data_IF_337589847407
#
_entry.id   IF_337589847407
#
_cell.length_a   1.000
_cell.length_b   1.000
_cell.length_c   1.000
_cell.angle_alpha   90.00
_cell.angle_beta   90.00
_cell.angle_gamma   90.00
#
_symmetry.space_group_name_H-M   'P 1'
#
loop_
_entity.id
_entity.type
_entity.pdbx_description
1 polymer ?
#
# COMPACT_ATOMS: atom_id res chain seq x y z
N UNK A 1 9.55 9.14 10.31
CA UNK A 1 8.11 8.77 10.71
C UNK A 1 8.93 7.24 10.92
N UNK A 2 8.20 6.11 10.09
CA UNK A 2 8.14 4.76 10.10
C UNK A 2 9.65 4.47 11.31
N UNK A 3 10.86 5.07 11.78
CA UNK A 3 11.91 5.11 12.45
C UNK A 3 11.43 5.29 14.20
N UNK A 4 10.65 6.93 13.86
CA UNK A 4 10.20 6.99 14.89
C UNK A 4 8.84 6.19 15.50
N UNK A 5 7.89 5.82 14.91
CA UNK A 5 7.08 4.99 14.86
C UNK A 5 7.37 3.62 15.70
N UNK A 6 8.23 3.09 15.05
CA UNK A 6 9.26 1.40 15.60
C UNK A 6 10.00 1.62 17.13
N UNK A 7 10.34 3.06 16.97
CA UNK A 7 11.03 3.50 18.70
C UNK A 7 9.91 3.45 19.38
N UNK A 8 9.42 3.79 19.31
CA UNK A 8 7.77 4.31 20.64
C UNK A 8 7.16 3.15 20.55
N UNK A 9 6.90 2.16 19.24
CA UNK A 9 6.58 0.64 19.77
C UNK A 9 7.86 -0.26 20.74
N UNK A 10 8.75 -0.04 20.26
CA UNK A 10 10.19 -0.85 20.82
C UNK A 10 9.97 -0.29 22.54
N UNK A 11 10.14 1.03 23.02
CA UNK A 11 9.74 1.53 24.19
C UNK A 11 8.63 1.08 25.15
N UNK A 12 7.37 0.60 24.66
CA UNK A 12 6.51 0.46 25.11
C UNK A 12 5.91 -0.58 25.57
N UNK A 13 6.91 -1.68 24.06
CA UNK A 13 6.65 -3.29 24.27
C UNK A 13 8.01 -4.00 25.28
N UNK A 14 8.77 -2.82 25.60
CA UNK A 14 10.40 -3.86 25.48
C UNK A 14 11.09 -4.49 24.42
N UNK A 15 10.38 -4.62 23.46
CA UNK A 15 11.03 -5.61 22.42
C UNK A 15 10.98 -5.31 21.14
N UNK A 16 12.29 -5.30 19.99
CA UNK A 16 12.40 -5.02 18.92
C UNK A 16 11.25 -5.49 17.79
N UNK A 17 10.89 -4.80 17.05
CA UNK A 17 10.04 -5.03 16.12
C UNK A 17 10.76 -5.95 15.01
N UNK A 18 10.08 -6.94 14.59
CA UNK A 18 10.58 -7.84 13.59
C UNK A 18 9.74 -8.45 12.19
N UNK A 19 10.23 -8.51 11.36
CA UNK A 19 8.90 -8.87 9.83
C UNK A 19 9.46 -9.90 9.70
N UNK A 20 8.30 -10.48 8.95
CA UNK A 20 8.02 -11.89 8.76
C UNK A 20 9.08 -12.76 7.53
N UNK A 21 9.45 -11.60 6.62
CA UNK A 21 10.12 -11.72 5.87
C UNK A 21 11.48 -11.56 5.90
N UNK A 22 11.80 -11.16 6.97
CA UNK A 22 13.33 -11.01 7.71
C UNK A 22 13.23 -12.43 8.90
N UNK A 23 12.40 -12.21 9.57
CA UNK A 23 12.78 -12.84 10.98
C UNK A 23 11.69 -14.17 10.75
N UNK A 24 10.99 -14.47 9.61
CA UNK A 24 9.72 -15.55 10.33
C UNK A 24 8.70 -15.16 10.90
N UNK A 25 8.76 -13.86 11.57
CA UNK A 25 7.71 -13.62 12.44
C UNK A 25 7.16 -12.10 12.61
N UNK A 26 5.83 -12.05 13.47
CA UNK A 26 5.16 -10.72 13.80
C UNK A 26 4.95 -9.52 12.42
N UNK A 27 5.19 -8.75 11.87
CA UNK A 27 4.61 -7.65 11.11
C UNK A 27 4.98 -8.67 9.40
N UNK A 28 3.63 -9.06 9.22
CA UNK A 28 3.32 -9.48 7.54
C UNK A 28 3.12 -8.91 6.68
N UNK A 29 2.36 -7.82 7.18
CA UNK A 29 2.16 -6.79 5.95
C UNK A 29 1.87 -5.45 6.49
N UNK A 30 2.23 -3.97 6.18
CA UNK A 30 1.77 -2.97 6.43
C UNK A 30 1.08 -2.35 5.19
N UNK A 31 -0.42 -1.63 5.25
CA UNK A 31 -1.23 -1.62 4.83
C UNK A 31 -0.88 -0.02 4.72
N UNK A 32 -1.00 0.57 3.58
CA UNK A 32 -0.87 1.89 3.33
C UNK A 32 -1.58 3.02 2.33
N UNK A 33 -1.51 4.11 2.02
CA UNK A 33 -2.53 4.76 1.19
C UNK A 33 -0.95 4.51 -0.03
N UNK A 34 -1.87 5.06 -1.37
CA UNK A 34 -0.84 4.98 -2.08
C UNK A 34 -0.02 6.20 -2.67
N UNK A 35 0.74 6.83 -1.27
CA UNK A 35 1.04 8.11 -1.61
C UNK A 35 2.94 7.50 -1.46
N UNK A 36 3.37 7.74 -2.15
CA UNK A 36 5.08 7.47 -3.00
C UNK A 36 5.64 7.61 -1.15
N UNK A 37 5.63 9.05 -0.91
CA UNK A 37 6.72 9.37 0.60
C UNK A 37 6.35 8.13 1.82
N UNK A 38 5.41 7.46 2.24
CA UNK A 38 5.38 6.52 3.10
C UNK A 38 5.94 4.85 2.72
N UNK A 39 5.85 4.72 1.47
CA UNK A 39 6.60 3.50 0.60
C UNK A 39 8.31 3.76 0.93
N UNK A 40 8.80 5.22 0.53
CA UNK A 40 9.99 5.53 0.55
C UNK A 40 10.61 5.63 1.98
N UNK A 41 9.38 6.32 2.92
CA UNK A 41 10.14 5.97 4.45
C UNK A 41 10.03 5.03 5.19
N UNK A 42 9.43 3.61 4.82
CA UNK A 42 9.54 2.22 4.61
C UNK A 42 10.39 1.49 4.96
N UNK A 43 10.72 1.96 3.18
CA UNK A 43 12.03 1.81 2.55
C UNK A 43 13.18 2.04 2.79
N UNK A 44 13.21 3.18 3.47
CA UNK A 44 14.76 3.72 3.82
C UNK A 44 14.97 2.95 5.02
N UNK A 45 13.31 3.21 5.99
CA UNK A 45 14.52 2.31 7.35
C UNK A 45 14.63 1.20 7.36
N UNK A 46 13.87 0.11 5.99
CA UNK A 46 14.21 -1.13 5.90
C UNK A 46 15.75 -1.42 5.35
N UNK A 47 15.94 -0.42 4.74
CA UNK A 47 16.90 -0.91 4.11
C UNK A 47 18.33 -0.40 4.60
N UNK A 48 17.90 0.42 5.93
CA UNK A 48 19.22 0.67 6.62
C UNK A 48 19.71 0.29 7.41
N UNK A 49 18.61 -1.01 7.82
CA UNK A 49 18.36 -2.05 9.13
C UNK A 49 19.07 -3.16 8.51
N UNK A 50 18.36 -3.92 7.40
CA UNK A 50 18.71 -4.70 5.94
C UNK A 50 18.80 -4.62 5.47
N UNK A 51 20.62 -4.12 5.20
CA UNK A 51 20.83 -4.14 3.88
C UNK A 51 21.16 -4.58 2.83
N UNK A 52 21.49 -6.38 3.14
CA UNK A 52 21.44 -7.37 2.57
C UNK A 52 20.17 -7.52 1.40
N UNK A 53 19.26 -6.87 1.63
CA UNK A 53 18.34 -6.92 0.77
C UNK A 53 17.82 -5.39 0.04
N UNK A 54 17.47 -5.16 -1.60
CA UNK A 54 17.37 -3.95 -1.70
C UNK A 54 16.03 -3.62 -0.94
N UNK A 55 15.93 -2.36 -0.98
CA UNK A 55 14.88 -1.55 -0.76
C UNK A 55 13.74 -1.80 -1.54
N UNK A 56 13.24 -1.84 -3.11
CA UNK A 56 11.89 -2.48 -3.84
C UNK A 56 11.77 -4.05 -2.96
N UNK A 57 12.83 -5.07 -2.79
CA UNK A 57 12.73 -6.02 -2.28
C UNK A 57 11.86 -6.12 -1.05
N UNK A 58 11.90 -5.24 -0.06
CA UNK A 58 11.63 -5.23 1.03
C UNK A 58 10.17 -4.70 0.95
N UNK A 59 9.86 -3.70 0.01
CA UNK A 59 8.37 -3.45 -0.28
C UNK A 59 7.55 -4.40 -1.04
N UNK A 60 8.25 -5.13 -1.92
CA UNK A 60 7.55 -6.17 -2.27
C UNK A 60 7.18 -7.07 -1.24
N UNK A 61 7.61 -7.69 -0.16
CA UNK A 61 7.81 -8.52 0.88
C UNK A 61 6.27 -8.06 1.64
N UNK A 62 6.21 -6.45 2.25
CA UNK A 62 5.74 -6.43 3.03
C UNK A 62 4.48 -5.46 2.49
N UNK A 63 5.09 -4.48 1.97
CA UNK A 63 3.76 -3.37 1.37
C UNK A 63 2.82 -4.12 0.87
N UNK A 64 1.45 -3.26 1.51
CA UNK A 64 0.18 -3.09 0.31
C UNK A 64 -0.51 -2.28 0.49
N UNK A 65 -1.27 -1.58 -0.88
CA UNK A 65 -1.63 -0.56 -1.12
C UNK A 65 -3.26 -0.68 -0.56
N UNK A 66 -3.99 0.23 -0.14
CA UNK A 66 -5.16 0.13 0.15
C UNK A 66 -5.65 0.02 -1.10
N UNK A 67 -6.90 -0.54 -1.37
CA UNK A 67 -7.88 -0.58 -2.50
C UNK A 67 -8.65 0.57 -2.46
N UNK A 68 -9.12 1.06 -1.53
CA UNK A 68 -10.01 1.72 -1.62
C UNK A 68 -9.39 3.26 -1.77
N UNK A 69 -8.49 3.78 -1.46
CA UNK A 69 -7.51 4.62 -1.75
C UNK A 69 -7.35 4.45 -3.62
N UNK A 70 -6.91 3.56 -3.61
CA UNK A 70 -6.88 3.03 -5.27
C UNK A 70 -8.07 4.07 -6.09
N UNK A 71 -8.94 3.00 -5.77
CA UNK A 71 -10.67 3.09 -5.99
C UNK A 71 -10.88 4.21 -6.27
N UNK A 72 -10.73 5.25 -5.19
CA UNK A 72 -10.67 6.58 -4.81
C UNK A 72 -10.44 7.46 -5.87
N UNK A 73 -8.74 7.46 -6.03
CA UNK A 73 -8.51 8.23 -6.72
C UNK A 73 -8.34 7.71 -8.19
N UNK A 74 -8.98 6.48 -8.79
CA UNK A 74 -9.75 6.46 -10.14
C UNK A 74 -10.78 7.02 -10.47
N UNK A 75 -11.73 7.09 -9.09
CA UNK A 75 -13.25 7.76 -8.91
C UNK A 75 -13.04 9.24 -9.86
N UNK A 76 -11.93 9.94 -8.97
CA UNK A 76 -11.55 11.45 -8.90
C UNK A 76 -11.02 11.89 -10.71
N UNK A 77 -10.92 10.77 -11.40
CA UNK A 77 -10.50 11.52 -13.00
C UNK A 77 -11.29 11.42 -13.56
N UNK A 78 -11.80 12.28 -13.54
CA UNK A 78 -13.04 12.88 -14.12
C UNK A 78 -13.33 12.64 -15.35
N UNK A 79 -12.00 13.14 -16.80
CA UNK A 79 -12.16 12.52 -17.71
C UNK A 79 -11.85 11.36 -18.37
N UNK A 80 -11.78 10.64 -17.81
CA UNK A 80 -11.87 8.78 -17.99
C UNK A 80 -12.95 8.59 -17.88
N UNK A 81 -13.32 7.53 -19.18
CA UNK A 81 -14.94 7.24 -19.88
C UNK A 81 -14.90 6.28 -18.68
N UNK A 82 -16.13 6.17 -18.00
CA UNK A 82 -16.53 5.16 -17.55
C UNK A 82 -16.55 3.74 -18.31
N UNK A 83 -16.09 3.38 -18.99
CA UNK A 83 -15.85 1.79 -19.79
C UNK A 83 -14.46 1.61 -19.26
N UNK A 84 -13.41 2.92 -19.30
CA UNK A 84 -11.91 2.32 -18.90
C UNK A 84 -11.69 2.65 -17.48
N UNK A 85 -12.51 2.96 -16.90
CA UNK A 85 -12.58 3.13 -15.24
C UNK A 85 -12.94 1.84 -14.80
N UNK A 86 -14.14 1.27 -14.92
CA UNK A 86 -14.53 -0.48 -15.27
C UNK A 86 -13.09 -1.32 -15.20
N UNK A 87 -12.52 -1.27 -16.19
CA UNK A 87 -11.23 -2.26 -16.41
C UNK A 87 -10.45 -2.01 -15.86
N UNK A 88 -10.38 -0.47 -15.21
CA UNK A 88 -9.15 0.24 -13.78
C UNK A 88 -9.86 -0.19 -12.89
N UNK A 89 -11.02 -0.29 -12.09
CA UNK A 89 -11.25 -1.17 -10.81
C UNK A 89 -11.04 -2.53 -10.78
N UNK A 90 -11.03 -3.55 -12.23
CA UNK A 90 -11.13 -4.64 -11.99
C UNK A 90 -9.66 -5.50 -12.24
N UNK A 91 -8.86 -4.61 -12.82
CA UNK A 91 -7.34 -5.27 -12.66
C UNK A 91 -6.79 -5.43 -11.27
N UNK A 92 -7.42 -5.37 -10.27
CA UNK A 92 -6.60 -5.27 -8.93
C UNK A 92 -7.38 -6.75 -8.83
N UNK A 93 -7.88 -7.35 -9.59
CA UNK A 93 -8.60 -9.14 -9.04
C UNK A 93 -7.51 -9.76 -10.23
N UNK A 94 -7.11 -9.50 -11.02
CA UNK A 94 -6.30 -10.36 -11.96
C UNK A 94 -5.14 -11.29 -11.32
N UNK A 95 -5.00 -12.56 -11.66
CA UNK A 95 -4.05 -13.38 -10.67
C UNK A 95 -2.41 -13.59 -11.11
N UNK A 96 -2.33 -13.01 -12.58
CA UNK A 96 -1.40 -13.20 -13.05
C UNK A 96 -0.42 -12.25 -13.59
N UNK A 97 0.41 -12.01 -13.94
CA UNK A 97 1.17 -11.10 -14.34
C UNK A 97 0.82 -10.37 -16.21
N UNK A 98 0.51 -11.42 -16.51
CA UNK A 98 0.28 -11.56 -18.18
C UNK A 98 -0.79 -10.42 -18.67
N UNK A 99 -2.00 -11.11 -17.30
CA UNK A 99 -3.01 -10.19 -17.43
C UNK A 99 -2.85 -8.63 -16.97
N UNK A 100 -2.59 -8.70 -16.05
CA UNK A 100 -2.28 -7.19 -15.63
C UNK A 100 -1.49 -6.76 -16.56
N UNK A 101 -0.64 -6.78 -17.28
CA UNK A 101 0.86 -5.97 -18.00
C UNK A 101 -0.60 -5.81 -19.64
N UNK A 102 -0.89 -6.54 -19.83
CA UNK A 102 -1.95 -6.68 -20.98
C UNK A 102 -3.34 -5.47 -20.89
N UNK A 103 -3.74 -5.54 -20.00
CA UNK A 103 -4.71 -4.42 -19.32
C UNK A 103 -4.41 -3.12 -18.68
N UNK A 104 -3.05 -3.15 -18.39
CA UNK A 104 -2.24 -1.92 -18.55
C UNK A 104 -2.27 -1.02 -20.23
N UNK A 105 -1.59 -2.25 -20.92
CA UNK A 105 -1.67 -1.57 -22.56
C UNK A 105 -2.34 -0.86 -22.85
N UNK A 106 -3.84 -2.36 -22.38
CA UNK A 106 -5.01 -1.62 -23.22
C UNK A 106 -5.34 -0.24 -22.69
N UNK A 107 -5.51 0.00 -21.93
CA UNK A 107 -5.80 1.49 -20.84
C UNK A 107 -4.67 2.24 -21.45
N UNK A 108 -3.53 1.99 -21.54
CA UNK A 108 -2.65 3.08 -22.62
C UNK A 108 -3.21 3.42 -24.03
N UNK A 109 -3.50 2.92 -24.74
CA UNK A 109 -4.08 2.72 -25.94
C UNK A 109 -5.34 3.38 -26.08
N UNK A 110 -5.80 3.87 -25.12
CA UNK A 110 -6.87 4.43 -24.91
C UNK A 110 -6.52 6.18 -25.70
N UNK A 111 -5.93 6.54 -25.51
CA UNK A 111 -5.30 8.13 -25.83
C UNK A 111 -5.64 8.77 -24.83
N UNK A 112 -6.17 8.53 -23.75
CA UNK A 112 -6.44 9.42 -22.94
C UNK A 112 -5.64 9.76 -21.94
N UNK A 113 -5.25 10.89 -21.66
CA UNK A 113 -3.79 11.73 -21.03
C UNK A 113 -3.74 10.94 -19.40
N UNK A 114 -5.41 11.18 -19.02
CA UNK A 114 -5.87 11.00 -17.35
C UNK A 114 -5.59 9.43 -17.16
N UNK A 115 -5.87 8.54 -18.10
CA UNK A 115 -5.70 7.36 -17.84
C UNK A 115 -4.20 6.65 -18.39
N UNK A 116 -3.33 7.64 -19.07
CA UNK A 116 -2.45 7.42 -19.47
C UNK A 116 -1.00 7.10 -18.10
N UNK A 117 -1.06 8.80 -17.35
CA UNK A 117 -0.85 9.41 -16.17
C UNK A 117 -0.99 8.36 -15.53
N UNK A 118 -2.20 7.68 -15.34
CA UNK A 118 -2.24 6.66 -14.40
C UNK A 118 -1.93 5.20 -14.45
N UNK A 119 -1.84 4.94 -15.58
CA UNK A 119 -1.21 4.07 -15.86
C UNK A 119 0.26 3.95 -15.76
N UNK A 120 1.26 4.83 -15.89
CA UNK A 120 2.89 5.18 -15.76
C UNK A 120 2.79 5.52 -14.40
N UNK A 121 2.16 6.31 -13.28
CA UNK A 121 2.02 5.79 -11.78
C UNK A 121 2.20 4.51 -11.65
N UNK A 122 1.19 3.38 -12.12
CA UNK A 122 0.52 2.09 -11.53
C UNK A 122 1.89 1.18 -12.06
N UNK A 123 2.91 1.44 -13.21
CA UNK A 123 3.89 0.71 -13.56
C UNK A 123 4.72 0.57 -13.20
N UNK A 124 4.94 1.67 -12.18
CA UNK A 124 6.01 1.63 -11.46
C UNK A 124 6.81 0.52 -10.91
N UNK A 125 7.21 -0.24 -10.11
CA UNK A 125 8.25 -1.40 -10.16
C UNK A 125 7.44 -1.64 -8.73
N UNK A 126 7.47 -0.78 -7.70
CA UNK A 126 7.08 -0.98 -6.10
C UNK A 126 5.55 -0.96 -5.97
N UNK A 127 4.99 -0.37 -6.68
CA UNK A 127 3.49 0.03 -7.29
C UNK A 127 3.01 -1.23 -7.40
N UNK A 128 3.61 -1.73 -8.85
CA UNK A 128 2.53 -3.28 -9.23
C UNK A 128 3.04 -4.13 -8.17
N UNK A 129 3.88 -4.49 -7.42
CA UNK A 129 4.22 -5.44 -6.64
C UNK A 129 3.27 -5.36 -5.31
N UNK A 130 2.94 -4.08 -4.93
CA UNK A 130 2.17 -3.67 -3.79
C UNK A 130 0.36 -3.43 -3.88
N UNK A 131 -0.01 -3.64 -5.69
CA UNK A 131 -1.12 -3.61 -5.87
C UNK A 131 -1.94 -5.03 -6.05
N UNK A 132 -0.75 -5.38 -7.11
CA UNK A 132 -1.12 -7.19 -7.48
C UNK A 132 -0.58 -8.13 -7.29
N UNK A 133 -1.64 -8.86 -6.61
CA UNK A 133 -1.07 -10.64 -6.11
C UNK A 133 -0.15 -11.07 -6.64
N UNK A 134 -0.27 -10.86 -8.10
CA UNK A 134 0.27 -11.46 -9.33
C UNK A 134 2.65 -10.77 -8.76
N UNK A 135 2.47 -9.59 -8.68
CA UNK A 135 3.86 -8.99 -8.48
C UNK A 135 4.36 -8.90 -7.08
N UNK A 136 3.26 -9.22 -6.01
CA UNK A 136 3.93 -9.10 -4.61
C UNK A 136 5.21 -10.63 -4.21
N UNK A 137 5.83 -10.50 -3.31
CA UNK A 137 6.26 -11.51 -2.94
C UNK A 137 6.07 -11.80 -1.33
N UNK A 138 4.69 -11.26 -1.31
CA UNK A 138 4.17 -11.40 0.27
C UNK A 138 3.63 -13.06 0.09
N UNK A 139 3.80 -13.72 1.46
CA UNK A 139 3.06 -15.15 1.38
C UNK A 139 1.37 -14.82 0.85
N UNK A 140 1.37 -16.28 -0.37
CA UNK A 140 -0.06 -15.91 0.07
C UNK A 140 -1.24 -15.78 1.06
N UNK A 141 -1.19 -16.37 1.76
CA UNK A 141 -1.75 -16.27 2.93
C UNK A 141 -1.84 -15.40 3.55
N UNK A 142 -0.64 -14.36 3.99
CA UNK A 142 -0.96 -12.88 4.28
C UNK A 142 -1.57 -11.92 3.61
N UNK A 143 -1.11 -12.30 2.08
CA UNK A 143 -1.79 -10.89 1.38
C UNK A 143 -3.45 -11.47 1.69
N UNK A 144 -4.24 -13.09 1.58
CA UNK A 144 -5.83 -12.82 0.95
C UNK A 144 -5.90 -12.68 2.61
N UNK A 145 -5.18 -13.07 3.97
CA UNK A 145 -5.63 -12.61 5.38
C UNK A 145 -5.85 -11.10 5.40
N UNK A 146 -5.01 -10.32 4.78
CA UNK A 146 -4.63 -8.84 5.25
C UNK A 146 -5.75 -8.38 4.61
N UNK A 147 -6.62 -7.40 5.24
CA UNK A 147 -7.65 -6.60 4.19
C UNK A 147 -7.11 -5.77 3.82
N UNK A 148 -8.05 -4.96 2.39
CA UNK A 148 -7.59 -4.12 1.66
C UNK A 148 -8.28 -2.67 1.93
N UNK A 149 -9.13 -2.68 3.25
CA UNK A 149 -9.76 -1.66 3.95
C UNK A 149 -8.69 -1.04 4.88
N UNK A 150 -8.57 0.15 4.70
CA UNK A 150 -8.07 0.55 5.93
C UNK A 150 -9.05 2.00 7.19
N UNK A 151 -10.10 1.27 7.13
CA UNK A 151 -11.76 1.51 7.68
C UNK A 151 -11.15 2.22 9.41
N UNK A 152 -10.38 1.50 10.06
CA UNK A 152 -9.60 1.13 11.17
C UNK A 152 -9.18 2.88 11.14
N UNK A 153 -8.14 2.91 10.38
CA UNK A 153 -7.37 4.12 10.32
C UNK A 153 -7.71 5.37 9.39
N UNK A 154 -8.95 5.12 8.64
CA UNK A 154 -9.57 6.20 7.97
C UNK A 154 -10.60 6.77 9.20
N UNK A 155 -10.86 5.42 10.10
CA UNK A 155 -12.20 6.32 11.36
C UNK A 155 -11.32 7.17 11.86
N UNK A 156 -9.78 6.44 12.54
CA UNK A 156 -8.82 7.16 13.26
C UNK A 156 -8.51 8.60 12.47
N UNK A 157 -8.25 8.79 11.44
CA UNK A 157 -8.19 9.92 10.64
C UNK A 157 -9.50 11.21 10.44
N UNK A 158 -10.27 10.46 10.01
CA UNK A 158 -11.65 11.31 10.32
C UNK A 158 -12.05 11.81 11.65
N UNK A 159 -11.50 10.72 12.74
CA UNK A 159 -11.68 11.27 14.24
C UNK A 159 -10.89 12.29 14.65
N UNK A 160 -9.71 11.84 14.07
CA UNK A 160 -8.32 13.35 14.04
C UNK A 160 -8.72 14.57 13.77
N UNK A 161 -9.35 14.50 12.49
CA UNK A 161 -9.62 15.56 11.78
C UNK A 161 -10.73 16.17 11.50
N UNK A 162 -11.61 16.28 12.75
CA UNK A 162 -12.79 16.39 13.70
C UNK A 162 -12.25 17.02 15.06
N UNK A 163 -11.36 16.23 15.47
CA UNK A 163 -11.71 16.44 17.30
C UNK A 163 -9.49 17.21 17.64
N UNK A 164 -9.19 17.63 16.58
CA UNK A 164 -8.22 18.44 16.57
C UNK A 164 -7.02 17.44 17.06
N UNK A 165 -5.72 18.13 17.40
CA UNK A 165 -4.54 17.96 17.54
C UNK A 165 -4.44 17.49 19.08
N UNK A 166 -5.63 17.08 19.95
CA UNK A 166 -5.60 16.89 20.90
C UNK A 166 -6.50 16.02 21.57
N UNK A 167 -5.82 14.62 21.19
CA UNK A 167 -6.26 13.16 21.51
C UNK A 167 -5.35 13.12 22.01
N UNK A 168 -5.64 12.32 23.39
CA UNK A 168 -5.06 11.42 24.35
C UNK A 168 -4.86 10.35 23.17
N UNK A 169 -4.04 9.00 23.95
CA UNK A 169 -3.71 8.04 22.94
C UNK A 169 -4.63 6.94 23.39
N UNK A 170 -5.43 7.37 25.16
CA UNK A 170 -5.80 6.35 24.98
C UNK A 170 -7.46 5.99 24.08
N UNK A 171 -7.83 7.13 23.50
CA UNK A 171 -9.20 7.39 22.62
C UNK A 171 -8.46 6.36 21.65
N UNK A 172 -7.44 5.99 20.77
CA UNK A 172 -6.95 5.67 19.82
C UNK A 172 -7.23 3.86 20.20
N UNK A 173 -7.03 3.71 21.06
CA UNK A 173 -7.05 1.93 21.43
C UNK A 173 -8.49 1.75 22.04
N UNK A 174 -9.51 2.79 22.15
CA UNK A 174 -10.93 2.21 22.86
C UNK A 174 -12.39 2.06 21.69
N UNK A 175 -11.64 2.12 20.20
CA UNK A 175 -12.53 2.32 19.31
C UNK A 175 -12.93 1.40 18.06
#
# INVERSE_FOLDING_TARGET
MFAAVFSVMKEDTNSEICFHHIDGKEIGCILADTHSKQALGLEQYLNNRYSYLSAIKHLKHIYKICLIHFNRNIRQKSEIPTEIKRIMYAISHLETKAEVLNVLEQIKLTQNKQAIDWVNDKSKKWVLANIFKAFTLMPIKTWNFTRFDTNVSESAHANVNRDGISLLLFGAIYR
#
